data_IF_600843211021
#
_entry.id   IF_600843211021
#
_cell.length_a   1.000
_cell.length_b   1.000
_cell.length_c   1.000
_cell.angle_alpha   90.00
_cell.angle_beta   90.00
_cell.angle_gamma   90.00
#
_symmetry.space_group_name_H-M   'P 1'
#
loop_
_entity.id
_entity.type
_entity.pdbx_description
1 polymer ?
#
# COMPACT_ATOMS: atom_id res chain seq x y z
N UNK A 1 1.03 -2.59 19.98
CA UNK A 1 1.68 -3.46 20.10
C UNK A 1 2.28 -3.04 18.20
N UNK A 2 3.06 -2.00 18.29
CA UNK A 2 3.73 -1.11 17.14
C UNK A 2 5.11 -2.49 16.18
N UNK A 3 5.56 -3.03 17.12
CA UNK A 3 6.68 -3.64 16.85
C UNK A 3 6.73 -5.23 15.87
N UNK A 4 5.51 -5.71 15.72
CA UNK A 4 5.45 -7.56 15.86
C UNK A 4 4.79 -7.48 14.34
N UNK A 5 5.24 -8.67 14.00
CA UNK A 5 4.95 -9.12 12.66
C UNK A 5 3.14 -9.38 12.91
N UNK A 6 2.20 -8.94 11.81
CA UNK A 6 1.00 -9.37 12.15
C UNK A 6 0.55 -10.38 11.08
N UNK A 7 0.04 -11.48 11.47
CA UNK A 7 -0.61 -12.54 10.34
C UNK A 7 -1.63 -12.48 10.11
N UNK A 8 -2.74 -12.31 9.35
CA UNK A 8 -3.48 -11.75 8.80
C UNK A 8 -4.09 -12.58 7.11
N UNK A 9 -5.13 -11.95 6.98
CA UNK A 9 -5.87 -12.49 5.60
C UNK A 9 -5.55 -11.57 4.68
N UNK A 10 -5.20 -11.92 3.33
CA UNK A 10 -5.14 -10.95 2.40
C UNK A 10 -5.91 -11.40 0.56
N UNK A 11 -6.16 -11.46 -0.39
CA UNK A 11 -6.47 -11.92 -1.41
C UNK A 11 -5.05 -11.43 -2.61
N UNK A 12 -4.25 -12.37 -2.76
CA UNK A 12 -3.37 -12.54 -3.24
C UNK A 12 -3.24 -12.79 -4.65
N UNK A 13 -2.74 -12.01 -5.48
CA UNK A 13 -2.94 -12.53 -6.73
C UNK A 13 -1.30 -13.08 -7.31
N UNK A 14 -1.27 -14.44 -7.58
CA UNK A 14 -0.09 -15.00 -7.66
C UNK A 14 0.30 -14.76 -8.68
N UNK A 15 -0.66 -14.54 -9.75
CA UNK A 15 -0.18 -14.84 -11.35
C UNK A 15 -1.62 -13.83 -11.99
N UNK A 16 -0.98 -13.28 -13.13
CA UNK A 16 -1.90 -12.58 -14.10
C UNK A 16 -3.03 -13.57 -15.02
N UNK A 17 -4.55 -13.44 -14.80
CA UNK A 17 -5.25 -14.53 -15.00
C UNK A 17 -5.95 -15.45 -14.19
N UNK A 18 -5.07 -15.73 -13.03
CA UNK A 18 -5.74 -16.24 -12.17
C UNK A 18 -6.70 -15.69 -11.28
N UNK A 19 -7.53 -16.47 -10.50
CA UNK A 19 -8.47 -16.03 -9.44
C UNK A 19 -7.38 -15.30 -8.24
N UNK A 20 -8.11 -14.41 -7.33
CA UNK A 20 -7.58 -13.85 -6.12
C UNK A 20 -7.43 -15.09 -5.45
N UNK A 21 -5.96 -15.52 -4.27
CA UNK A 21 -6.43 -16.56 -3.62
C UNK A 21 -6.70 -15.40 -1.93
N UNK A 22 -7.54 -16.38 -1.18
CA UNK A 22 -7.44 -15.91 0.23
C UNK A 22 -6.26 -16.54 1.09
N UNK A 23 -5.11 -15.73 0.85
CA UNK A 23 -4.14 -16.34 1.69
C UNK A 23 -4.05 -15.79 3.30
N UNK A 24 -3.22 -16.38 4.22
CA UNK A 24 -2.45 -16.26 5.85
C UNK A 24 -1.41 -15.30 4.99
N UNK A 25 -0.79 -14.20 5.64
CA UNK A 25 0.27 -13.44 4.89
C UNK A 25 0.56 -12.72 6.18
N UNK A 26 2.07 -12.41 5.95
CA UNK A 26 2.89 -11.33 7.31
C UNK A 26 2.76 -10.46 6.72
N UNK A 27 2.09 -9.77 7.40
CA UNK A 27 2.61 -8.12 7.96
C UNK A 27 3.76 -7.49 8.63
N UNK A 28 5.04 -7.02 8.11
CA UNK A 28 6.12 -6.82 8.83
C UNK A 28 5.34 -4.87 10.07
N UNK A 29 5.93 -5.06 11.20
CA UNK A 29 5.92 -3.37 11.72
C UNK A 29 6.12 -2.24 10.78
N UNK A 30 5.70 -1.00 10.80
CA UNK A 30 6.32 -0.07 10.14
C UNK A 30 7.58 0.28 10.29
N UNK A 31 8.81 0.63 9.23
CA UNK A 31 9.92 1.44 9.82
C UNK A 31 9.36 2.76 9.76
N UNK A 32 10.62 3.94 9.60
CA UNK A 32 10.69 5.24 10.09
C UNK A 32 9.74 5.91 8.40
N UNK A 33 9.54 6.73 9.07
CA UNK A 33 8.21 7.50 7.72
C UNK A 33 6.96 6.40 7.06
N UNK A 34 6.72 5.37 8.09
CA UNK A 34 5.52 4.49 7.42
C UNK A 34 4.27 4.12 8.76
N UNK A 35 3.42 3.62 8.05
CA UNK A 35 2.25 3.72 8.93
C UNK A 35 1.45 2.38 8.35
N UNK A 36 0.89 1.55 9.69
CA UNK A 36 0.25 0.16 9.30
C UNK A 36 -1.38 0.86 9.31
N UNK A 37 -2.09 0.23 8.65
CA UNK A 37 -3.18 0.12 8.60
C UNK A 37 -4.16 -1.00 8.87
N UNK A 38 -5.08 -1.29 9.58
CA UNK A 38 -6.06 -2.08 9.78
C UNK A 38 -7.24 -1.35 8.51
N UNK A 39 -7.15 -2.03 7.42
CA UNK A 39 -8.23 -1.87 6.20
C UNK A 39 -9.45 -2.22 7.05
N UNK A 40 -10.75 -1.30 6.74
CA UNK A 40 -12.05 -1.53 7.42
C UNK A 40 -12.59 -1.72 6.10
N UNK A 41 -12.57 -1.54 4.74
CA UNK A 41 -13.07 -1.93 3.42
C UNK A 41 -12.97 -1.41 2.24
N UNK A 42 -12.84 -2.26 1.06
CA UNK A 42 -12.19 -1.53 0.36
C UNK A 42 -12.93 -1.58 -1.25
N UNK A 43 -13.10 -0.79 -2.16
CA UNK A 43 -13.99 -1.11 -3.34
C UNK A 43 -13.37 -2.12 -4.32
N UNK A 44 -13.75 -2.49 -5.25
CA UNK A 44 -12.89 -3.48 -6.48
C UNK A 44 -13.75 -2.06 -7.88
N UNK A 45 -11.89 -1.74 -7.93
CA UNK A 45 -12.23 -1.01 -9.30
C UNK A 45 -11.92 -1.64 -10.60
N UNK A 46 -11.97 -1.18 -11.59
CA UNK A 46 -11.72 -1.91 -13.42
C UNK A 46 -10.13 -1.52 -13.25
N UNK A 47 -9.22 -1.06 -12.58
CA UNK A 47 -8.12 -1.12 -12.48
C UNK A 47 -7.25 -1.97 -11.96
N UNK A 48 -7.72 -2.92 -11.00
CA UNK A 48 -7.54 -3.74 -10.32
C UNK A 48 -7.75 -5.01 -11.44
N UNK A 49 -8.78 -5.13 -12.24
CA UNK A 49 -9.01 -6.03 -13.09
C UNK A 49 -8.05 -5.91 -14.35
N UNK A 50 -7.80 -4.94 -14.63
CA UNK A 50 -6.84 -4.49 -15.43
C UNK A 50 -5.44 -5.35 -15.90
N UNK A 51 -5.08 -4.99 -13.97
CA UNK A 51 -3.62 -5.12 -13.63
C UNK A 51 -3.88 -6.90 -13.73
N UNK A 52 -5.41 -7.35 -13.11
CA UNK A 52 -5.02 -8.86 -12.88
C UNK A 52 -5.02 -9.80 -14.32
N UNK A 53 -5.87 -9.07 -15.34
CA UNK A 53 -5.67 -9.43 -16.35
C UNK A 53 -4.63 -10.05 -17.33
N UNK A 54 -3.13 -9.10 -16.83
CA UNK A 54 -1.50 -8.50 -17.20
C UNK A 54 -1.87 -7.88 -18.64
N UNK A 55 -2.73 -7.56 -18.52
CA UNK A 55 -2.82 -6.79 -19.72
C UNK A 55 -2.20 -5.15 -19.28
N UNK A 56 -2.27 -5.14 -18.15
CA UNK A 56 -0.81 -3.99 -17.65
C UNK A 56 0.52 -3.88 -17.99
N UNK A 57 1.22 -3.31 -19.04
CA UNK A 57 2.74 -4.07 -18.64
C UNK A 57 3.57 -3.26 -17.33
N UNK A 58 2.96 -2.62 -16.16
CA UNK A 58 3.62 -2.53 -15.52
C UNK A 58 3.53 -3.51 -14.25
N UNK A 59 2.44 -4.78 -14.29
CA UNK A 59 1.80 -5.61 -13.86
C UNK A 59 3.02 -6.10 -12.86
N UNK A 60 3.32 -6.50 -11.79
CA UNK A 60 4.60 -7.55 -11.07
C UNK A 60 3.35 -8.36 -10.27
N UNK A 61 3.56 -9.64 -10.24
CA UNK A 61 3.03 -10.27 -9.29
C UNK A 61 4.86 -11.54 -8.75
N UNK A 62 3.94 -12.08 -7.46
CA UNK A 62 2.80 -11.45 -6.65
C UNK A 62 2.36 -10.70 -5.92
N UNK A 63 1.24 -10.20 -5.93
CA UNK A 63 0.74 -8.97 -5.49
C UNK A 63 -0.27 -8.80 -5.07
N UNK A 64 -1.00 -8.13 -3.93
CA UNK A 64 -2.07 -7.87 -3.39
C UNK A 64 -2.57 -6.54 -4.21
N UNK A 65 -3.32 -6.81 -4.75
CA UNK A 65 -4.26 -5.36 -5.76
C UNK A 65 -5.09 -4.46 -4.42
N UNK A 66 -5.53 -4.01 -4.98
CA UNK A 66 -6.47 -2.98 -4.32
C UNK A 66 -6.09 -1.27 -4.03
N UNK A 67 -6.70 -0.59 -4.73
CA UNK A 67 -6.10 0.77 -4.18
C UNK A 67 -6.92 1.92 -3.86
N UNK A 68 -8.58 1.77 -3.14
CA UNK A 68 -9.89 2.30 -3.02
C UNK A 68 -10.25 1.56 -1.69
N UNK A 69 -9.52 2.12 -0.64
CA UNK A 69 -9.94 1.56 1.06
C UNK A 69 -10.24 2.25 2.14
N UNK A 70 -10.54 2.42 2.75
CA UNK A 70 -11.04 3.35 4.08
C UNK A 70 -10.62 2.17 5.30
N UNK A 71 -9.47 2.87 6.46
CA UNK A 71 -9.51 2.36 7.56
C UNK A 71 -8.99 2.92 8.85
N UNK A 72 -8.47 2.45 9.72
CA UNK A 72 -7.79 3.30 10.79
C UNK A 72 -6.43 2.95 11.19
N UNK A 73 -5.59 3.60 11.54
CA UNK A 73 -4.21 3.73 12.19
C UNK A 73 -4.07 2.23 12.82
N UNK A 74 -3.73 1.28 12.86
CA UNK A 74 -3.26 -0.05 14.03
C UNK A 74 -1.40 0.82 14.32
N UNK A 75 -0.91 1.06 14.12
CA UNK A 75 0.46 1.70 14.22
C UNK A 75 1.34 2.53 13.06
N UNK A 76 2.10 3.22 14.09
CA UNK A 76 3.07 4.55 13.31
C UNK A 76 4.59 4.18 13.46
N UNK A 77 5.19 4.33 12.02
CA UNK A 77 6.81 4.16 12.72
C UNK A 77 7.43 5.12 13.63
N UNK A 78 8.78 5.48 13.51
CA UNK A 78 9.44 6.56 13.31
C UNK A 78 9.72 7.92 12.36
N UNK A 79 9.28 8.71 12.98
CA UNK A 79 9.17 9.85 12.14
C UNK A 79 8.01 10.53 12.17
N UNK A 80 6.99 9.56 12.40
CA UNK A 80 5.62 9.84 11.93
C UNK A 80 4.52 10.96 13.38
N UNK A 81 4.49 12.39 12.74
CA UNK A 81 3.78 13.12 13.67
C UNK A 81 2.78 13.96 13.67
N UNK A 82 2.28 13.04 12.54
CA UNK A 82 0.46 14.01 12.64
C UNK A 82 -1.03 13.21 12.42
N UNK A 83 -0.25 11.31 13.12
CA UNK A 83 -1.11 10.54 12.62
C UNK A 83 -1.23 9.80 14.17
N UNK A 84 -2.16 9.11 14.48
CA UNK A 84 -1.94 8.49 15.84
C UNK A 84 -2.85 7.38 15.58
N UNK A 85 -2.53 6.32 16.50
CA UNK A 85 -3.22 5.19 16.46
C UNK A 85 -4.67 5.23 16.54
N UNK A 86 -5.50 5.04 15.82
CA UNK A 86 -7.17 4.66 15.82
C UNK A 86 -7.71 5.90 15.35
N UNK A 87 -6.93 6.97 14.21
CA UNK A 87 -7.31 7.64 13.37
C UNK A 87 -8.30 6.92 11.82
N UNK A 88 -9.02 7.67 11.31
CA UNK A 88 -9.44 7.38 10.33
C UNK A 88 -8.59 7.78 9.49
N UNK A 89 -8.37 6.81 8.06
CA UNK A 89 -7.62 7.43 6.94
C UNK A 89 -8.17 6.62 5.47
N UNK A 90 -7.62 7.08 4.75
CA UNK A 90 -7.88 6.68 3.53
C UNK A 90 -6.61 6.68 2.51
N UNK A 91 -6.01 5.28 2.09
CA UNK A 91 -4.20 5.18 1.66
C UNK A 91 -4.90 6.13 0.16
N UNK A 92 -3.68 7.04 -0.54
CA UNK A 92 -3.94 7.18 -1.46
C UNK A 92 -2.41 6.85 -2.83
N UNK A 93 -3.18 6.54 -3.76
CA UNK A 93 -1.77 6.36 -4.94
C UNK A 93 -1.71 7.51 -5.49
N UNK A 94 -2.00 8.61 -5.24
CA UNK A 94 -1.12 9.69 -5.29
C UNK A 94 -0.30 10.47 -3.90
N UNK A 95 0.57 10.23 -3.73
CA UNK A 95 1.17 10.81 -2.79
C UNK A 95 0.98 12.41 -2.81
N UNK A 96 1.10 13.17 -1.11
CA UNK A 96 1.19 14.39 -1.77
C UNK A 96 2.35 14.76 -0.46
N UNK A 97 3.47 14.72 -0.85
CA UNK A 97 4.83 14.85 0.14
C UNK A 97 4.76 16.65 0.46
N UNK A 98 4.21 17.69 -0.34
CA UNK A 98 4.05 19.09 0.41
C UNK A 98 5.19 19.50 0.05
N UNK A 99 6.59 18.95 -0.36
CA UNK A 99 7.93 19.88 -0.40
C UNK A 99 8.25 19.84 -2.25
N UNK A 100 7.77 18.61 -3.03
CA UNK A 100 8.34 19.27 -4.04
C UNK A 100 7.63 19.80 -5.22
N UNK A 101 8.81 20.20 -6.32
CA UNK A 101 8.56 21.33 -7.19
C UNK A 101 6.30 20.51 -7.95
N UNK A 102 6.50 19.85 -7.79
CA UNK A 102 5.16 19.58 -8.00
C UNK A 102 3.92 19.92 -7.19
N UNK A 103 4.36 18.96 -5.43
CA UNK A 103 3.10 19.65 -4.80
C UNK A 103 2.80 21.24 -4.62
N UNK A 104 4.03 22.03 -5.18
CA UNK A 104 3.84 23.24 -4.89
C UNK A 104 3.46 24.11 -5.57
N UNK A 105 3.12 22.92 -6.91
CA UNK A 105 2.45 24.09 -7.90
C UNK A 105 1.09 23.85 -7.49
N UNK A 106 0.12 24.59 -8.67
CA UNK A 106 -1.15 24.73 -8.17
C UNK A 106 -2.07 24.00 -9.44
N UNK A 107 -1.07 23.65 -10.15
CA UNK A 107 -2.04 23.17 -11.59
C UNK A 107 -1.86 21.64 -11.45
N UNK A 108 -1.04 20.90 -10.44
CA UNK A 108 -1.15 19.73 -10.83
C UNK A 108 -0.82 18.81 -9.14
N UNK A 109 -1.25 17.64 -9.01
CA UNK A 109 -1.35 16.81 -7.95
C UNK A 109 -0.41 15.46 -8.21
N UNK A 110 0.44 15.78 -9.10
CA UNK A 110 1.36 14.54 -9.46
C UNK A 110 2.63 14.78 -9.31
N UNK A 111 2.80 14.54 -7.17
CA UNK A 111 3.80 14.16 -6.84
C UNK A 111 4.64 12.86 -7.22
N UNK A 112 5.98 13.31 -7.51
CA UNK A 112 6.80 12.48 -7.76
C UNK A 112 7.70 11.77 -6.14
N UNK A 113 7.72 12.33 -5.47
CA UNK A 113 8.32 12.12 -4.24
C UNK A 113 8.86 10.65 -4.20
N UNK A 114 7.65 9.40 -4.35
CA UNK A 114 8.04 8.51 -4.12
C UNK A 114 7.45 7.53 -5.58
N UNK A 115 7.73 7.91 -6.93
CA UNK A 115 6.61 7.50 -7.78
C UNK A 115 7.60 6.06 -8.31
N UNK A 116 9.04 6.49 -8.01
CA UNK A 116 10.28 5.44 -8.68
C UNK A 116 9.50 4.22 -7.66
N UNK A 117 9.81 4.09 -6.82
CA UNK A 117 9.45 3.24 -5.73
C UNK A 117 7.95 2.49 -6.05
N UNK A 118 7.26 2.94 -5.86
CA UNK A 118 5.73 2.97 -5.95
C UNK A 118 6.02 1.90 -7.53
N UNK A 119 6.14 2.61 -8.80
CA UNK A 119 6.24 1.64 -9.64
C UNK A 119 7.15 0.62 -10.12
N UNK A 120 7.72 0.44 -9.12
CA UNK A 120 8.65 -1.42 -8.52
C UNK A 120 7.70 -1.59 -7.84
N UNK A 121 6.23 -1.44 -7.30
CA UNK A 121 5.61 -2.20 -5.91
C UNK A 121 6.38 -2.61 -4.88
N UNK A 122 7.30 -1.33 -3.85
CA UNK A 122 7.77 -1.37 -3.81
C UNK A 122 7.91 0.14 -2.53
N UNK A 123 8.10 0.10 -1.39
CA UNK A 123 7.89 1.20 -0.45
C UNK A 123 9.26 2.16 -0.44
N UNK A 124 9.20 3.70 -0.06
CA UNK A 124 10.47 3.90 -0.21
C UNK A 124 11.95 3.58 -0.24
N UNK A 125 12.35 2.62 0.45
CA UNK A 125 13.30 1.75 1.09
C UNK A 125 13.63 0.66 0.19
N UNK A 126 12.62 0.27 -0.88
CA UNK A 126 12.94 -0.08 -1.65
C UNK A 126 12.65 -1.86 -1.57
N UNK A 127 12.11 -2.22 -0.17
CA UNK A 127 11.47 -3.20 0.49
C UNK A 127 10.31 -3.28 0.01
N UNK A 128 9.35 -4.74 0.28
CA UNK A 128 8.20 -5.26 0.69
C UNK A 128 8.20 -5.09 1.87
N UNK A 129 6.98 -5.09 2.44
CA UNK A 129 6.36 -5.46 4.43
C UNK A 129 5.45 -6.67 4.12
N UNK A 130 4.99 -7.60 3.26
CA UNK A 130 4.53 -8.55 2.71
C UNK A 130 5.33 -9.42 2.33
N UNK A 131 5.10 -10.70 3.25
CA UNK A 131 5.67 -12.16 2.95
C UNK A 131 4.12 -12.78 2.92
N UNK A 132 3.93 -14.04 1.86
CA UNK A 132 3.19 -14.96 2.50
C UNK A 132 3.99 -16.51 1.45
N UNK A 133 3.96 -17.35 2.36
CA UNK A 133 4.68 -18.81 1.94
C UNK A 133 6.06 -18.81 1.81
N UNK A 134 6.55 -17.64 2.52
CA UNK A 134 7.91 -17.35 2.89
C UNK A 134 8.73 -16.67 1.58
N UNK A 135 7.72 -16.03 0.72
CA UNK A 135 7.75 -15.69 -0.51
C UNK A 135 7.14 -13.87 -0.15
N UNK A 136 7.72 -12.90 -0.93
CA UNK A 136 7.57 -11.57 -1.32
C UNK A 136 6.54 -11.39 -2.00
N UNK A 137 5.25 -10.75 -1.28
CA UNK A 137 4.39 -10.10 -1.83
C UNK A 137 4.57 -8.76 -2.54
N UNK A 138 4.76 -8.06 -3.69
CA UNK A 138 4.47 -6.55 -3.59
C UNK A 138 3.69 -6.07 -3.65
N UNK A 139 3.89 -4.44 -3.35
CA UNK A 139 2.63 -3.57 -3.37
C UNK A 139 2.31 -3.13 -4.38
N UNK A 140 1.01 -2.67 -4.70
CA UNK A 140 -0.06 -2.13 -5.31
C UNK A 140 -0.29 -1.05 -5.66
N UNK A 141 0.11 -0.39 -6.43
CA UNK A 141 0.05 1.13 -6.29
C UNK A 141 -0.10 2.44 -4.56
N UNK A 142 1.13 1.36 -3.89
CA UNK A 142 1.73 1.70 -3.05
C UNK A 142 0.37 1.70 -1.77
N UNK A 143 -0.98 1.17 -1.70
CA UNK A 143 -1.81 0.95 -1.08
C UNK A 143 -2.25 -0.47 -0.82
N UNK A 144 -2.26 -1.31 -1.67
CA UNK A 144 -2.64 -2.66 -1.72
C UNK A 144 -4.04 -3.17 -0.32
N UNK A 145 -4.76 -2.54 -0.67
CA UNK A 145 -6.12 -2.44 0.29
C UNK A 145 -6.66 -3.82 -0.12
N UNK A 146 -6.58 -4.57 -0.54
CA UNK A 146 -6.83 -5.76 -0.24
C UNK A 146 -6.19 -6.70 0.85
N UNK A 147 -4.84 -6.06 1.57
CA UNK A 147 -4.74 -6.68 2.57
C UNK A 147 -5.47 -6.09 4.03
N UNK A 148 -6.11 -6.97 4.96
CA UNK A 148 -6.43 -6.63 6.16
C UNK A 148 -5.32 -5.68 7.18
N UNK A 149 -4.29 -6.05 7.05
CA UNK A 149 -3.38 -4.55 7.62
C UNK A 149 -2.40 -4.44 6.62
N UNK A 150 -2.68 -3.03 6.13
CA UNK A 150 -1.51 -2.84 4.55
C UNK A 150 -0.51 -1.71 5.79
N UNK A 151 0.56 -1.87 4.81
CA UNK A 151 1.38 -1.13 5.43
C UNK A 151 1.78 0.19 4.18
N UNK A 152 1.99 1.59 4.22
CA UNK A 152 2.32 2.48 3.22
C UNK A 152 3.06 3.62 3.67
N UNK A 153 3.99 4.49 2.98
CA UNK A 153 4.33 5.44 3.53
C UNK A 153 3.82 6.78 3.26
N UNK A 154 4.25 7.12 4.43
CA UNK A 154 3.58 8.90 4.92
C UNK A 154 3.35 9.68 4.68
N UNK A 155 4.12 10.16 3.09
CA UNK A 155 3.03 10.43 2.17
C UNK A 155 2.10 10.25 1.24
N UNK A 156 1.48 9.44 1.53
CA UNK A 156 0.93 8.82 0.21
C UNK A 156 -0.92 8.75 1.32
N UNK A 157 -1.13 9.30 2.30
CA UNK A 157 -2.39 9.45 2.99
C UNK A 157 -3.38 11.33 2.88
N UNK A 158 -4.23 11.06 2.88
CA UNK A 158 -5.57 12.32 2.74
C UNK A 158 -6.22 12.46 4.11
N UNK A 159 -6.38 13.29 4.51
CA UNK A 159 -7.54 13.45 5.98
C UNK A 159 -8.23 14.57 5.78
#
# INVERSE_FOLDING_TARGET
MSGEIIKCKAAVAWEPRKPLSIEEVESAPPKAHEVRIKISATGVCHTDAYTLSGSDPEGLFPVSLGHDGAGTFESVGEGVTKFKPGDTVIPLYVPQCGECKFCKNSKTNLCQKIRVTQGQGLLPDKTSRFTCRGKQVYHFMGTSTYFMFHILAFYALNY
#
